data_IF_093868870651
#
_entry.id   IF_093868870651
#
_cell.length_a   1.000
_cell.length_b   1.000
_cell.length_c   1.000
_cell.angle_alpha   90.00
_cell.angle_beta   90.00
_cell.angle_gamma   90.00
#
_symmetry.space_group_name_H-M   'P 1'
#
loop_
_entity.id
_entity.type
_entity.pdbx_description
1 polymer ?
#
# COMPACT_ATOMS: atom_id res chain seq x y z
N UNK A 1 1.83 -21.83 14.86
CA UNK A 1 2.03 -21.55 13.86
C UNK A 1 1.14 -20.32 13.46
N UNK A 2 1.45 -19.22 13.43
CA UNK A 2 0.90 -17.76 12.87
C UNK A 2 2.10 -16.42 12.07
N UNK A 3 2.98 -16.74 13.65
CA UNK A 3 4.10 -15.37 13.19
C UNK A 3 4.94 -15.62 12.10
N UNK A 4 4.83 -16.80 11.38
CA UNK A 4 5.90 -16.95 10.47
C UNK A 4 5.08 -16.53 8.93
N UNK A 5 3.76 -16.86 9.10
CA UNK A 5 3.25 -15.84 7.77
C UNK A 5 3.13 -14.41 7.79
N UNK A 6 2.88 -13.82 8.35
CA UNK A 6 2.89 -12.09 8.76
C UNK A 6 4.60 -11.52 8.36
N UNK A 7 5.35 -12.15 9.00
CA UNK A 7 6.98 -11.76 8.70
C UNK A 7 6.99 -11.67 7.14
N UNK A 8 6.29 -12.97 6.33
CA UNK A 8 6.45 -12.93 5.08
C UNK A 8 6.01 -11.78 4.07
N UNK A 9 4.51 -11.39 4.50
CA UNK A 9 3.86 -10.61 4.06
C UNK A 9 4.35 -9.21 4.15
N UNK A 10 4.89 -9.32 4.97
CA UNK A 10 5.29 -7.67 5.49
C UNK A 10 6.71 -6.88 4.24
N UNK A 11 7.92 -8.12 4.54
CA UNK A 11 8.88 -8.13 3.73
C UNK A 11 8.71 -8.12 1.91
N UNK A 12 7.21 -9.31 1.73
CA UNK A 12 6.99 -9.03 0.18
C UNK A 12 6.41 -7.70 -0.20
N UNK A 13 5.96 -6.83 0.69
CA UNK A 13 5.51 -5.81 0.28
C UNK A 13 6.49 -4.42 0.26
N UNK A 14 7.70 -4.87 1.39
CA UNK A 14 8.97 -3.60 1.22
C UNK A 14 9.43 -4.28 -0.39
N UNK A 15 9.60 -5.62 -0.42
CA UNK A 15 10.29 -5.85 -1.63
C UNK A 15 9.62 -5.37 -2.98
N UNK A 16 7.96 -5.57 -3.02
CA UNK A 16 6.92 -4.71 -4.43
C UNK A 16 7.55 -3.53 -4.11
N UNK A 17 7.35 -2.86 -3.11
CA UNK A 17 7.55 -1.42 -3.43
C UNK A 17 8.78 -1.03 -3.66
N UNK A 18 10.08 -1.67 -2.75
CA UNK A 18 11.26 -1.56 -3.93
C UNK A 18 11.50 -1.56 -5.59
N UNK A 19 10.47 -2.47 -6.16
CA UNK A 19 10.25 -2.83 -7.43
C UNK A 19 9.47 -1.97 -8.41
N UNK A 20 8.80 -0.91 -7.32
CA UNK A 20 8.15 0.37 -8.29
C UNK A 20 9.36 1.26 -8.97
N UNK A 21 9.48 2.07 -9.87
CA UNK A 21 9.72 3.13 -10.55
C UNK A 21 9.43 4.48 -9.64
N UNK A 22 10.66 5.11 -9.86
CA UNK A 22 10.67 6.80 -8.58
C UNK A 22 9.33 7.33 -9.20
N UNK A 23 8.85 7.19 -10.58
CA UNK A 23 7.51 8.38 -10.41
C UNK A 23 6.07 7.35 -9.74
N UNK A 24 6.27 5.92 -10.12
CA UNK A 24 5.19 5.11 -9.37
C UNK A 24 5.32 5.53 -8.05
N UNK A 25 6.72 5.52 -7.18
CA UNK A 25 6.88 5.36 -5.78
C UNK A 25 6.35 6.48 -5.32
N UNK A 26 6.53 8.02 -6.31
CA UNK A 26 6.27 9.34 -5.73
C UNK A 26 4.74 9.29 -5.80
N UNK A 27 3.96 8.17 -7.05
CA UNK A 27 2.71 8.45 -6.49
C UNK A 27 1.74 7.86 -5.91
N UNK A 28 2.45 6.88 -5.31
CA UNK A 28 1.98 5.62 -4.28
C UNK A 28 2.27 6.75 -3.11
N UNK A 29 3.16 7.51 -2.92
CA UNK A 29 3.35 7.62 -1.54
C UNK A 29 2.50 9.47 -1.85
N UNK A 30 2.35 9.91 -2.85
CA UNK A 30 0.97 11.39 -2.70
C UNK A 30 -0.16 10.63 -2.54
N UNK A 31 -0.44 9.71 -2.61
CA UNK A 31 -2.25 9.00 -2.87
C UNK A 31 -1.62 8.68 -1.31
N UNK A 32 -0.72 8.11 -0.43
CA UNK A 32 -1.10 7.45 1.05
C UNK A 32 -1.03 9.08 1.92
N UNK A 33 -0.42 9.94 1.55
CA UNK A 33 -0.32 11.21 1.89
C UNK A 33 -1.73 12.22 1.58
N UNK A 34 -2.54 11.91 0.58
CA UNK A 34 -3.26 12.30 0.72
C UNK A 34 -4.79 12.25 1.57
N UNK A 35 -4.69 10.47 1.56
CA UNK A 35 -5.80 10.05 2.34
C UNK A 35 -5.45 10.47 3.92
N UNK A 36 -4.24 10.26 4.86
CA UNK A 36 -3.69 10.43 5.71
C UNK A 36 -3.84 11.78 5.91
N UNK A 37 -4.24 13.15 4.91
CA UNK A 37 -4.31 14.63 5.30
C UNK A 37 -5.80 14.53 5.55
N UNK A 38 -6.41 14.19 4.70
CA UNK A 38 -7.71 13.98 4.88
C UNK A 38 -8.82 13.23 6.12
N UNK A 39 -7.94 12.39 6.83
CA UNK A 39 -8.13 11.76 7.85
C UNK A 39 -7.57 13.29 9.12
N UNK A 40 -6.65 13.96 9.00
CA UNK A 40 -6.17 14.35 10.43
C UNK A 40 -6.26 15.99 10.39
N UNK A 41 -7.62 16.52 8.89
CA UNK A 41 -7.58 17.82 8.32
C UNK A 41 -9.32 17.93 8.29
N UNK A 42 -10.07 16.62 8.20
CA UNK A 42 -11.36 16.63 7.74
C UNK A 42 -11.78 16.65 9.40
N UNK A 43 -13.67 16.89 9.47
CA UNK A 43 -14.23 16.89 10.45
C UNK A 43 -14.87 15.29 10.67
N UNK A 44 -14.20 14.59 10.74
CA UNK A 44 -14.99 13.48 10.36
C UNK A 44 -14.58 12.79 11.92
N UNK A 45 -13.54 13.39 12.64
CA UNK A 45 -13.24 12.16 14.06
C UNK A 45 -12.51 10.93 13.69
N UNK A 46 -12.58 10.27 14.89
CA UNK A 46 -11.71 9.15 14.77
C UNK A 46 -11.82 7.90 13.68
N UNK A 47 -13.69 8.12 13.70
CA UNK A 47 -13.92 6.72 12.82
C UNK A 47 -13.70 7.51 11.17
N UNK A 48 -13.19 8.37 10.84
CA UNK A 48 -12.28 8.77 9.90
C UNK A 48 -11.19 8.16 9.97
N UNK A 49 -10.13 8.17 10.72
CA UNK A 49 -8.88 8.13 10.92
C UNK A 49 -8.35 6.47 11.01
N UNK A 50 -9.87 5.39 11.43
CA UNK A 50 -9.49 4.10 11.34
C UNK A 50 -9.79 3.76 10.09
N UNK A 51 -10.85 4.05 9.41
CA UNK A 51 -11.17 3.89 7.82
C UNK A 51 -9.92 4.24 6.64
N UNK A 52 -9.11 5.25 7.32
CA UNK A 52 -8.22 5.54 6.51
C UNK A 52 -6.80 4.87 6.83
N UNK A 53 -6.75 4.74 8.29
CA UNK A 53 -5.54 3.51 8.54
C UNK A 53 -5.64 1.87 7.67
N UNK A 54 -7.51 1.80 7.81
CA UNK A 54 -7.50 0.02 7.29
C UNK A 54 -7.31 0.51 5.73
N UNK A 55 -8.08 1.61 5.00
CA UNK A 55 -7.74 1.72 3.61
C UNK A 55 -5.74 1.54 3.27
N UNK A 56 -5.33 2.36 4.14
CA UNK A 56 -3.58 2.27 4.09
C UNK A 56 -3.40 1.41 3.82
N UNK A 57 -3.84 0.46 4.90
CA UNK A 57 -2.92 -0.82 5.24
C UNK A 57 -3.60 -1.77 4.15
N UNK A 58 -4.81 -1.90 3.61
CA UNK A 58 -5.64 -2.60 2.47
C UNK A 58 -4.57 -2.50 1.01
N UNK A 59 -4.11 -1.36 1.05
CA UNK A 59 -2.92 -0.76 -0.16
C UNK A 59 -1.73 -1.05 -0.60
N UNK A 60 -1.04 -1.39 0.77
CA UNK A 60 0.09 -2.11 0.64
C UNK A 60 -0.21 -3.61 0.46
N UNK A 61 -0.94 -4.20 1.25
CA UNK A 61 -1.55 -5.62 1.08
C UNK A 61 -1.21 -6.29 -0.79
N UNK A 62 -1.94 -5.03 -0.65
CA UNK A 62 -2.21 -5.00 -3.01
C UNK A 62 -0.99 -4.90 -3.70
N UNK A 63 0.08 -4.17 -2.91
CA UNK A 63 0.97 -3.67 -4.06
C UNK A 63 1.80 -5.11 -4.46
N UNK A 64 1.92 -5.90 -3.84
CA UNK A 64 2.74 -7.27 -4.62
C UNK A 64 1.80 -8.15 -5.51
N UNK A 65 0.92 -7.68 -5.56
CA UNK A 65 -0.18 -8.49 -6.62
C UNK A 65 -0.26 -7.79 -8.22
N UNK A 66 -0.19 -6.25 -8.06
CA UNK A 66 -0.20 -5.31 -9.13
C UNK A 66 1.13 -5.56 -9.68
N UNK A 67 2.42 -5.46 -8.92
CA UNK A 67 3.73 -6.02 -9.68
C UNK A 67 3.79 -7.54 -10.87
N UNK A 68 3.12 -8.17 -10.22
CA UNK A 68 2.58 -9.37 -10.97
C UNK A 68 1.80 -9.54 -12.17
N UNK A 69 1.02 -8.50 -12.32
CA UNK A 69 0.34 -8.28 -13.83
C UNK A 69 0.96 -7.61 -14.42
N UNK A 70 2.18 -6.23 -13.96
CA UNK A 70 2.93 -6.01 -15.15
C UNK A 70 3.91 -6.74 -15.58
N UNK A 71 4.51 -7.78 -14.87
CA UNK A 71 4.92 -8.81 -15.37
C UNK A 71 4.91 -9.34 -16.50
N UNK A 72 3.69 -10.20 -16.07
CA UNK A 72 2.73 -10.72 -17.48
C UNK A 72 2.13 -10.20 -18.59
N UNK A 73 2.70 -8.91 -18.39
CA UNK A 73 2.47 -8.29 -20.09
C UNK A 73 3.46 -8.21 -20.43
N UNK A 74 4.38 -8.13 -20.22
CA UNK A 74 5.77 -8.45 -20.70
C UNK A 74 6.12 -9.55 -21.22
N UNK A 75 5.65 -10.66 -20.67
CA UNK A 75 6.08 -12.14 -21.32
C UNK A 75 5.10 -12.38 -22.56
N UNK A 76 3.88 -11.81 -22.82
CA UNK A 76 3.16 -12.18 -24.26
C UNK A 76 3.58 -11.15 -25.17
#
# INVERSE_FOLDING_TARGET
MKETTDSNEFENTIDAVNHLTEADAKTLLRLIYGFINTAMTGNGGDAVKLKVVDKVSDIYKHIPELNKVEINKIVD
#
